data_IF_463293867357
#
_entry.id   IF_463293867357
#
_cell.length_a   1.000
_cell.length_b   1.000
_cell.length_c   1.000
_cell.angle_alpha   90.00
_cell.angle_beta   90.00
_cell.angle_gamma   90.00
#
_symmetry.space_group_name_H-M   'P 1'
#
loop_
_entity.id
_entity.type
_entity.pdbx_description
1 polymer ?
#
# COMPACT_ATOMS: atom_id res chain seq x y z
N UNK A 1 -15.88 -7.56 -0.94
CA UNK A 1 -14.48 -6.87 -0.85
C UNK A 1 -13.98 -7.26 -2.20
N UNK A 2 -13.52 -6.39 -2.80
CA UNK A 2 -12.74 -6.25 -4.27
C UNK A 2 -12.24 -4.71 -4.19
N UNK A 3 -11.32 -4.46 -3.61
CA UNK A 3 -10.59 -2.95 -3.25
C UNK A 3 -10.23 -2.87 -5.21
N UNK A 4 -10.04 -3.91 -5.58
CA UNK A 4 -8.95 -4.21 -7.13
C UNK A 4 -7.15 -4.19 -6.67
N UNK A 5 -6.97 -4.33 -8.09
CA UNK A 5 -5.44 -3.72 -8.13
C UNK A 5 -5.11 -2.48 -7.31
N UNK A 6 -3.55 -2.13 -7.05
CA UNK A 6 -3.12 -0.90 -6.67
C UNK A 6 -2.43 -0.17 -7.92
N UNK A 7 -2.54 -0.56 -8.85
CA UNK A 7 -2.36 0.44 -10.33
C UNK A 7 -1.04 0.07 -10.54
N UNK A 8 0.00 0.31 -9.83
CA UNK A 8 1.24 0.17 -10.06
C UNK A 8 2.34 -0.27 -10.99
N UNK A 9 1.77 -2.01 -11.04
CA UNK A 9 2.47 -2.67 -11.87
C UNK A 9 4.24 -2.66 -12.19
N UNK A 10 4.76 -2.50 -11.11
CA UNK A 10 6.19 -2.09 -11.19
C UNK A 10 6.67 -0.71 -11.86
N UNK A 11 7.14 -1.31 -12.95
CA UNK A 11 7.79 0.48 -13.43
C UNK A 11 7.09 0.91 -14.69
N UNK A 12 5.77 0.29 -14.88
CA UNK A 12 4.69 0.23 -15.81
C UNK A 12 4.26 1.67 -14.77
N UNK A 13 3.80 1.42 -13.62
CA UNK A 13 3.26 2.98 -12.97
C UNK A 13 3.79 4.04 -12.87
N UNK A 14 5.14 4.47 -13.13
CA UNK A 14 5.98 5.25 -13.30
C UNK A 14 6.32 5.89 -14.40
N UNK A 15 6.13 5.34 -15.72
CA UNK A 15 6.26 5.53 -16.80
C UNK A 15 5.40 6.98 -17.49
N UNK A 16 5.86 7.86 -17.85
CA UNK A 16 4.93 9.50 -18.32
C UNK A 16 3.40 8.68 -18.94
N UNK A 17 3.51 7.81 -19.84
CA UNK A 17 2.63 7.72 -20.85
C UNK A 17 1.26 6.54 -20.44
N UNK A 18 1.59 6.25 -18.97
CA UNK A 18 1.14 4.85 -18.35
C UNK A 18 0.74 5.61 -16.42
N UNK A 19 1.25 6.97 -16.11
CA UNK A 19 0.93 6.99 -15.26
C UNK A 19 -0.36 7.51 -14.85
N UNK A 20 -1.30 8.22 -15.65
CA UNK A 20 -2.70 8.39 -15.32
C UNK A 20 -3.28 7.18 -15.66
N UNK A 21 -3.04 5.94 -15.95
CA UNK A 21 -3.69 4.97 -16.23
C UNK A 21 -2.87 3.82 -14.94
N UNK A 22 -2.26 3.84 -14.76
CA UNK A 22 -1.64 3.27 -12.85
C UNK A 22 -2.70 3.88 -11.81
N UNK A 23 -2.60 5.41 -12.00
CA UNK A 23 -3.22 6.06 -10.62
C UNK A 23 -4.57 5.67 -10.70
N UNK A 24 -5.81 5.56 -12.34
CA UNK A 24 -6.99 5.55 -12.17
C UNK A 24 -7.12 3.76 -11.87
N UNK A 25 -6.53 3.08 -12.27
CA UNK A 25 -6.38 1.95 -11.25
C UNK A 25 -6.61 1.23 -9.86
N UNK A 26 -5.63 2.35 -9.73
CA UNK A 26 -5.42 2.14 -7.81
C UNK A 26 -6.46 3.40 -7.09
N UNK A 27 -7.75 4.16 -8.09
CA UNK A 27 -8.64 5.08 -7.57
C UNK A 27 -9.91 3.90 -6.61
N UNK A 28 -10.00 3.07 -6.86
CA UNK A 28 -11.07 2.35 -6.07
C UNK A 28 -10.17 1.49 -4.93
N UNK A 29 -9.36 1.11 -5.09
CA UNK A 29 -8.72 0.51 -3.86
C UNK A 29 -8.79 2.02 -2.89
N UNK A 30 -7.91 2.92 -3.11
CA UNK A 30 -7.84 3.92 -2.61
C UNK A 30 -9.62 4.92 -1.94
N UNK A 31 -10.22 5.03 -2.53
CA UNK A 31 -11.94 4.67 -2.06
C UNK A 31 -11.68 4.05 -1.04
N UNK A 32 -11.75 2.67 -1.43
CA UNK A 32 -12.05 1.52 -0.36
C UNK A 32 -11.14 1.81 0.66
N UNK A 33 -10.04 1.75 1.06
CA UNK A 33 -9.33 2.19 2.24
C UNK A 33 -9.84 3.45 2.86
N UNK A 34 -9.91 4.25 2.36
CA UNK A 34 -10.63 5.57 3.19
C UNK A 34 -12.34 5.11 3.69
N UNK A 35 -12.63 4.35 2.98
CA UNK A 35 -14.54 4.57 3.74
C UNK A 35 -14.15 3.21 4.69
N UNK A 36 -13.30 2.19 4.86
CA UNK A 36 -13.40 1.10 5.40
C UNK A 36 -12.66 1.50 6.63
N UNK A 37 -11.68 2.53 6.55
CA UNK A 37 -11.24 3.09 8.03
C UNK A 37 -10.45 2.22 8.86
N UNK A 38 -10.05 0.86 8.60
CA UNK A 38 -9.15 0.44 9.25
C UNK A 38 -8.10 1.56 9.74
N UNK A 39 -7.72 0.81 11.35
CA UNK A 39 -6.49 1.50 11.76
C UNK A 39 -5.19 0.67 11.28
N UNK A 40 -4.84 0.03 10.63
CA UNK A 40 -3.91 -0.69 9.57
C UNK A 40 -4.35 -1.38 8.39
N UNK A 41 -2.94 -1.28 7.69
CA UNK A 41 -3.19 -1.58 6.18
C UNK A 41 -2.16 -2.36 5.85
N UNK A 42 -2.01 -3.31 4.88
CA UNK A 42 -0.96 -4.54 5.24
C UNK A 42 -0.99 -4.75 3.44
N UNK A 43 0.12 -5.04 3.36
CA UNK A 43 0.52 -6.12 1.64
C UNK A 43 1.90 -6.45 2.07
N UNK A 44 2.07 -7.27 1.55
CA UNK A 44 3.16 -8.30 1.31
C UNK A 44 4.18 -7.56 -0.34
N UNK A 45 3.43 -6.94 -0.95
CA UNK A 45 4.29 -6.23 -2.21
C UNK A 45 4.31 -5.12 -2.18
N UNK A 46 5.70 -4.48 -1.78
CA UNK A 46 6.75 -3.46 -1.86
C UNK A 46 5.80 -2.17 -2.68
N UNK A 47 5.93 -2.38 -3.97
CA UNK A 47 4.94 -1.52 -4.95
C UNK A 47 3.37 -1.14 -4.38
N UNK A 48 2.87 -2.47 -3.83
CA UNK A 48 1.03 -2.04 -3.08
C UNK A 48 1.26 -1.24 -2.35
N UNK A 49 2.51 -0.82 -1.40
CA UNK A 49 2.73 -0.15 -0.43
C UNK A 49 2.92 1.17 -0.82
N UNK A 50 3.98 1.24 -1.54
CA UNK A 50 4.28 2.72 -2.60
C UNK A 50 3.15 3.30 -2.99
N UNK A 51 1.99 2.54 -3.76
CA UNK A 51 1.52 2.89 -4.45
C UNK A 51 0.10 3.53 -3.32
N UNK A 52 -0.44 2.73 -2.00
CA UNK A 52 -1.05 2.99 -1.46
C UNK A 52 -1.01 4.29 -0.45
N UNK A 53 0.39 4.49 -0.43
CA UNK A 53 1.36 5.42 0.46
C UNK A 53 1.01 6.72 -0.81
N UNK A 54 0.75 6.62 -1.80
CA UNK A 54 1.04 7.73 -2.86
C UNK A 54 -0.33 7.97 -3.24
N UNK A 55 -1.16 7.18 -3.17
CA UNK A 55 -2.65 7.86 -3.50
C UNK A 55 -3.59 7.75 -2.16
N UNK A 56 -3.05 7.67 -0.98
CA UNK A 56 -4.17 7.29 0.39
C UNK A 56 -3.68 8.57 1.03
N UNK A 57 -1.96 8.63 0.95
CA UNK A 57 -0.95 9.06 2.28
C UNK A 57 -0.93 8.01 3.52
N UNK A 58 -1.59 6.96 3.43
CA UNK A 58 -1.60 6.26 4.49
C UNK A 58 -0.43 4.77 4.74
N UNK A 59 0.48 4.61 5.96
CA UNK A 59 1.21 3.77 5.73
C UNK A 59 0.93 2.35 5.71
N UNK A 60 1.03 1.59 4.72
CA UNK A 60 0.76 0.05 4.77
C UNK A 60 1.97 -0.61 5.45
N UNK A 61 1.66 -1.55 6.20
CA UNK A 61 2.71 -2.94 6.79
C UNK A 61 3.10 -3.50 6.00
N UNK A 62 4.63 -4.17 5.92
CA UNK A 62 4.75 -5.71 5.26
C UNK A 62 4.21 -6.64 6.27
N UNK A 63 3.09 -7.70 6.29
CA UNK A 63 2.51 -8.58 7.27
C UNK A 63 4.03 -9.06 8.32
N UNK A 64 5.05 -9.53 7.67
CA UNK A 64 5.90 -9.55 8.70
C UNK A 64 6.26 -8.38 9.86
N UNK A 65 6.17 -7.66 9.44
CA UNK A 65 6.37 -6.19 10.41
C UNK A 65 5.30 -6.45 11.54
N UNK A 66 3.73 -6.42 10.89
CA UNK A 66 2.54 -7.11 11.95
C UNK A 66 3.05 -7.50 13.11
N UNK A 67 3.43 -9.32 12.23
CA UNK A 67 3.49 -10.11 13.08
C UNK A 67 4.69 -9.80 14.33
N UNK A 68 5.75 -9.14 13.55
CA UNK A 68 6.46 -8.88 14.59
C UNK A 68 6.10 -8.20 15.75
N UNK A 69 5.20 -7.53 15.84
CA UNK A 69 4.94 -6.27 16.37
C UNK A 69 3.89 -7.34 17.55
N UNK A 70 3.04 -7.89 17.18
CA UNK A 70 2.15 -8.65 17.67
C UNK A 70 2.93 -9.57 18.60
N UNK A 71 3.98 -10.40 18.28
CA UNK A 71 5.03 -11.16 19.08
C UNK A 71 5.68 -10.56 20.08
N UNK A 72 6.05 -9.04 20.39
CA UNK A 72 6.37 -8.26 21.27
C UNK A 72 7.97 -8.15 20.83
N UNK A 73 8.42 -8.48 19.42
CA UNK A 73 9.92 -8.69 19.22
C UNK A 73 10.45 -7.04 18.62
N UNK A 74 10.59 -6.05 19.64
CA UNK A 74 10.56 -4.93 19.79
C UNK A 74 11.74 -4.46 19.45
N UNK A 75 12.57 -4.97 18.63
CA UNK A 75 14.25 -4.90 18.17
C UNK A 75 14.73 -4.74 17.25
N UNK A 76 13.56 -3.92 15.89
CA UNK A 76 14.15 -3.51 14.74
C UNK A 76 13.11 -1.89 14.54
N UNK A 77 13.62 -1.26 15.00
CA UNK A 77 13.26 0.24 15.05
C UNK A 77 14.45 0.90 14.09
N UNK A 78 14.29 0.18 12.52
CA UNK A 78 14.86 1.60 11.86
C UNK A 78 13.95 1.63 10.45
N UNK A 79 13.01 2.49 10.57
CA UNK A 79 12.82 2.76 9.34
C UNK A 79 13.34 4.34 9.02
N UNK A 80 14.50 4.30 8.18
CA UNK A 80 15.43 5.04 7.12
C UNK A 80 14.21 6.04 6.61
#
# INVERSE_FOLDING_TARGET
>A
MDAGCCGLGGTYGFKKETYDVSVAIGQNLARTLREFGAPVVVSDCEGCRMQIKHLTGLEALHPVQLLRDAYGSNECKKSV
#
